data_IF_316761525627
#
_entry.id   IF_316761525627
#
_cell.length_a   1.000
_cell.length_b   1.000
_cell.length_c   1.000
_cell.angle_alpha   90.00
_cell.angle_beta   90.00
_cell.angle_gamma   90.00
#
_symmetry.space_group_name_H-M   'P 1'
#
loop_
_entity.id
_entity.type
_entity.pdbx_description
1 polymer ?
#
# COMPACT_ATOMS: atom_id res chain seq x y z
N UNK A 1 26.97 18.22 19.38
CA UNK A 1 27.37 17.86 18.19
C UNK A 1 27.52 16.64 17.63
N UNK A 2 27.16 15.58 19.40
CA UNK A 2 27.56 13.63 19.01
C UNK A 2 25.96 13.58 18.79
N UNK A 3 25.12 13.92 19.63
CA UNK A 3 23.67 13.66 19.58
C UNK A 3 22.86 13.59 18.06
N UNK A 4 23.50 14.49 17.17
CA UNK A 4 22.90 15.38 16.09
C UNK A 4 23.33 14.15 15.21
N UNK A 5 24.72 14.03 15.18
CA UNK A 5 25.57 12.81 14.18
C UNK A 5 24.70 11.44 14.72
N UNK A 6 24.83 11.25 16.18
CA UNK A 6 24.13 9.86 16.39
C UNK A 6 22.36 9.84 15.52
N UNK A 7 22.13 10.68 15.55
CA UNK A 7 20.46 10.82 15.25
C UNK A 7 21.05 10.58 14.02
N UNK A 8 21.16 11.24 13.21
CA UNK A 8 21.21 11.26 11.93
C UNK A 8 21.80 9.64 11.18
N UNK A 9 22.49 9.07 12.11
CA UNK A 9 23.33 7.86 11.79
C UNK A 9 22.12 6.67 11.87
N UNK A 10 22.00 6.60 12.77
CA UNK A 10 20.77 5.85 13.16
C UNK A 10 19.30 5.73 12.51
N UNK A 11 18.65 7.28 12.16
CA UNK A 11 17.59 7.26 10.77
C UNK A 11 18.10 6.76 9.31
N UNK A 12 19.33 7.45 8.99
CA UNK A 12 20.19 6.90 7.60
C UNK A 12 20.28 5.21 7.46
N UNK A 13 20.53 4.78 8.59
CA UNK A 13 20.41 3.56 8.58
C UNK A 13 18.96 2.33 7.86
N UNK A 14 18.21 3.08 8.33
CA UNK A 14 16.34 2.58 7.94
C UNK A 14 15.90 3.18 6.83
N UNK A 15 16.90 4.16 6.10
CA UNK A 15 15.65 4.94 4.95
C UNK A 15 15.59 3.97 3.81
N UNK A 16 17.02 3.05 3.54
CA UNK A 16 16.71 2.34 2.10
C UNK A 16 15.38 1.21 2.43
N UNK A 17 15.31 0.12 3.30
CA UNK A 17 14.49 -0.76 3.69
C UNK A 17 13.02 0.29 3.94
N UNK A 18 12.99 0.87 4.47
CA UNK A 18 11.63 1.62 4.65
C UNK A 18 11.09 2.15 3.69
N UNK A 19 11.75 2.94 2.75
CA UNK A 19 11.67 3.47 1.57
C UNK A 19 11.07 2.39 0.73
N UNK A 20 11.42 1.18 0.44
CA UNK A 20 11.24 0.39 -0.17
C UNK A 20 9.98 -0.69 0.54
N UNK A 21 9.72 -0.76 1.55
CA UNK A 21 8.44 -1.01 2.06
C UNK A 21 7.35 -0.28 2.05
N UNK A 22 8.03 1.22 2.24
CA UNK A 22 6.62 2.12 2.19
C UNK A 22 6.69 2.64 0.48
N UNK A 23 7.26 2.27 -0.64
CA UNK A 23 7.51 2.16 -1.97
C UNK A 23 6.13 1.24 -2.30
N UNK A 24 6.60 -0.15 -1.54
CA UNK A 24 5.05 -1.57 -2.09
C UNK A 24 3.98 -1.65 -1.59
N UNK A 25 3.82 -0.33 -0.02
CA UNK A 25 2.52 -0.08 0.51
C UNK A 25 1.67 1.17 -0.07
N UNK A 26 2.65 2.19 -1.13
CA UNK A 26 2.20 3.35 -1.61
C UNK A 26 1.81 2.72 -3.26
N UNK A 27 2.22 1.45 -3.81
CA UNK A 27 1.36 0.65 -5.16
C UNK A 27 0.23 0.43 -5.31
N UNK A 28 -0.52 -0.47 -3.96
CA UNK A 28 -1.99 -0.77 -4.12
C UNK A 28 -2.66 0.77 -3.90
N UNK A 29 -2.26 1.92 -3.05
CA UNK A 29 -2.83 3.35 -2.98
C UNK A 29 -3.08 3.55 -4.50
N UNK A 30 -1.88 4.09 -4.83
CA UNK A 30 -1.94 4.16 -6.49
C UNK A 30 -2.53 3.81 -7.63
N UNK A 31 -2.85 2.65 -7.88
CA UNK A 31 -3.51 1.97 -8.46
C UNK A 31 -5.22 2.05 -8.44
N UNK A 32 -5.62 2.29 -6.92
CA UNK A 32 -6.87 2.57 -6.52
C UNK A 32 -7.22 3.53 -6.74
N UNK A 33 -6.00 4.42 -6.83
CA UNK A 33 -6.99 6.07 -7.60
C UNK A 33 -7.20 6.09 -8.70
N UNK A 34 -6.04 5.14 -9.65
CA UNK A 34 -6.42 4.85 -11.21
C UNK A 34 -7.76 3.79 -11.50
N UNK A 35 -8.05 2.98 -11.06
CA UNK A 35 -8.96 1.68 -11.02
C UNK A 35 -10.33 2.44 -10.14
N UNK A 36 -10.28 2.92 -8.94
CA UNK A 36 -11.77 3.56 -8.41
C UNK A 36 -12.42 4.52 -8.12
N UNK A 37 -11.41 5.77 -8.56
CA UNK A 37 -11.57 6.93 -8.05
C UNK A 37 -12.42 7.74 -9.89
N UNK A 38 -13.07 7.98 -10.01
CA UNK A 38 -13.93 8.74 -11.00
C UNK A 38 -14.53 10.12 -10.36
N UNK A 39 -14.77 11.15 -10.38
CA UNK A 39 -13.92 11.96 -11.46
C UNK A 39 -12.14 11.81 -11.20
N UNK A 40 -10.76 12.05 -11.68
CA UNK A 40 -9.66 11.43 -10.89
C UNK A 40 -9.30 12.42 -10.24
N UNK A 41 -8.79 12.85 -9.21
CA UNK A 41 -8.19 14.61 -8.50
C UNK A 41 -6.84 14.43 -9.26
N UNK A 42 -6.29 15.41 -10.20
CA UNK A 42 -4.81 15.58 -10.27
C UNK A 42 -3.96 15.63 -9.54
N UNK A 43 -4.26 16.33 -8.61
CA UNK A 43 -3.38 16.39 -7.13
C UNK A 43 -2.78 15.03 -6.64
N UNK A 44 -4.32 14.13 -6.34
CA UNK A 44 -3.80 13.01 -5.41
C UNK A 44 -2.94 12.10 -6.55
N UNK A 45 -3.58 12.02 -7.84
CA UNK A 45 -2.25 11.00 -8.73
C UNK A 45 -0.81 11.48 -8.72
N UNK A 46 -0.58 12.83 -9.15
CA UNK A 46 0.67 13.09 -9.04
C UNK A 46 1.33 13.14 -7.63
N UNK A 47 0.55 13.41 -6.73
CA UNK A 47 1.25 13.48 -5.10
C UNK A 47 1.42 12.27 -4.90
N UNK A 48 1.05 10.97 -5.43
CA UNK A 48 1.26 9.60 -4.99
C UNK A 48 2.20 9.05 -6.34
N UNK A 49 2.23 9.91 -7.63
CA UNK A 49 3.16 9.60 -8.09
C UNK A 49 4.82 10.18 -7.70
N UNK A 50 4.58 10.67 -6.99
CA UNK A 50 6.11 11.90 -6.35
C UNK A 50 6.48 10.86 -5.42
N UNK A 51 5.56 10.59 -4.34
CA UNK A 51 5.44 9.44 -3.56
C UNK A 51 6.44 8.18 -3.45
N UNK A 52 5.64 7.52 -4.89
CA UNK A 52 6.13 6.58 -5.74
C UNK A 52 7.83 6.58 -5.73
N UNK A 53 7.86 7.93 -6.70
CA UNK A 53 9.01 8.06 -6.99
C UNK A 53 10.30 8.01 -6.06
N UNK A 54 10.10 9.26 -4.89
CA UNK A 54 10.62 9.22 -3.89
C UNK A 54 11.05 8.43 -3.24
N UNK A 55 9.97 7.08 -2.76
CA UNK A 55 10.43 6.33 -1.74
C UNK A 55 11.02 5.23 -3.15
N UNK A 56 11.16 4.80 -4.24
CA UNK A 56 11.60 4.28 -5.19
C UNK A 56 12.98 4.54 -5.15
N UNK A 57 13.31 6.24 -5.60
CA UNK A 57 14.77 6.12 -5.32
C UNK A 57 15.95 5.40 -4.78
N UNK A 58 15.92 5.28 -3.52
CA UNK A 58 17.10 4.70 -2.79
C UNK A 58 17.24 2.91 -3.09
N UNK A 59 16.36 2.97 -3.84
CA UNK A 59 16.28 1.25 -3.92
C UNK A 59 16.49 1.07 -5.22
N UNK A 60 16.65 2.28 -6.57
CA UNK A 60 16.72 1.52 -7.45
C UNK A 60 18.23 1.07 -7.93
N UNK A 61 19.00 1.47 -7.45
CA UNK A 61 20.83 0.63 -7.44
C UNK A 61 20.28 -0.62 -7.28
N UNK A 62 19.54 -1.06 -6.88
CA UNK A 62 19.74 -2.42 -5.95
C UNK A 62 18.73 -3.57 -7.18
N UNK A 63 17.46 -2.33 -7.56
CA UNK A 63 16.23 -3.34 -8.22
C UNK A 63 17.03 -3.21 -10.22
N UNK A 64 18.17 -2.54 -10.05
CA UNK A 64 18.64 -2.77 -11.92
C UNK A 64 20.05 -4.13 -11.39
N UNK A 65 20.54 -4.37 -10.05
CA UNK A 65 21.40 -4.90 -10.19
C UNK A 65 20.59 -6.52 -10.07
N UNK A 66 19.35 -6.54 -9.23
CA UNK A 66 18.65 -7.52 -9.91
C UNK A 66 18.00 -7.86 -10.94
N UNK A 67 17.37 -6.97 -11.48
CA UNK A 67 17.13 -6.99 -12.99
C UNK A 67 18.39 -7.73 -14.16
N UNK A 68 19.59 -6.74 -13.87
CA UNK A 68 20.82 -7.28 -14.34
C UNK A 68 20.87 -9.37 -14.05
N UNK A 69 20.49 -9.44 -13.16
CA UNK A 69 21.14 -10.74 -12.54
C UNK A 69 19.67 -11.69 -13.22
N UNK A 70 18.32 -11.14 -13.31
CA UNK A 70 17.51 -12.17 -13.85
C UNK A 70 17.50 -12.21 -15.39
N UNK A 71 17.74 -11.13 -16.16
CA UNK A 71 17.93 -11.08 -17.68
C UNK A 71 18.91 -11.79 -18.21
N UNK A 72 20.33 -12.11 -16.93
CA UNK A 72 21.37 -12.85 -17.39
C UNK A 72 20.83 -14.61 -17.20
N UNK A 73 20.47 -14.46 -15.96
CA UNK A 73 19.81 -16.17 -15.65
C UNK A 73 18.50 -16.67 -16.99
N UNK A 74 17.94 -15.63 -16.79
CA UNK A 74 16.71 -16.51 -17.63
C UNK A 74 17.33 -15.84 -19.21
N UNK A 75 17.58 -15.50 -19.79
CA UNK A 75 18.10 -15.09 -20.78
C UNK A 75 17.36 -13.73 -21.78
N UNK A 76 18.27 -13.29 -22.54
CA UNK A 76 17.66 -11.77 -23.31
C UNK A 76 16.20 -12.27 -23.55
N UNK A 77 16.52 -13.03 -24.38
CA UNK A 77 15.66 -13.46 -25.76
C UNK A 77 14.11 -14.13 -24.74
N UNK A 78 14.14 -14.68 -23.75
CA UNK A 78 13.03 -14.76 -23.48
C UNK A 78 12.24 -13.71 -22.20
N UNK A 79 13.16 -12.59 -21.82
CA UNK A 79 12.42 -11.47 -21.47
C UNK A 79 11.66 -10.92 -22.74
N UNK A 80 12.51 -10.57 -23.46
CA UNK A 80 12.37 -9.43 -24.79
C UNK A 80 11.15 -10.43 -25.51
N UNK A 81 10.57 -11.52 -25.56
CA UNK A 81 9.46 -12.88 -25.79
C UNK A 81 8.16 -12.21 -24.70
N UNK A 82 8.84 -12.40 -23.72
CA UNK A 82 7.54 -11.70 -22.70
C UNK A 82 7.16 -10.49 -22.64
N UNK A 83 8.36 -9.66 -22.76
CA UNK A 83 7.69 -8.06 -22.92
C UNK A 83 6.97 -7.92 -24.13
N UNK A 84 7.45 -8.64 -25.22
CA UNK A 84 6.42 -8.51 -26.33
C UNK A 84 5.01 -8.93 -26.35
N UNK A 85 4.84 -10.36 -25.88
CA UNK A 85 3.68 -11.14 -25.80
C UNK A 85 2.57 -9.98 -24.72
N UNK A 86 3.27 -9.48 -23.78
CA UNK A 86 2.52 -7.90 -22.92
C UNK A 86 2.13 -7.46 -23.86
N UNK A 87 2.98 -6.83 -24.45
CA UNK A 87 2.59 -5.55 -25.18
C UNK A 87 1.59 -6.12 -25.94
N UNK A 88 1.19 -6.81 -27.04
CA UNK A 88 0.77 -7.69 -27.84
C UNK A 88 -0.79 -7.91 -27.56
N UNK A 89 -1.16 -8.11 -26.10
CA UNK A 89 -1.62 -8.75 -25.09
C UNK A 89 -2.35 -7.10 -24.81
N UNK A 90 -1.85 -6.52 -24.48
CA UNK A 90 -2.03 -4.86 -23.91
C UNK A 90 -2.89 -4.54 -25.04
N UNK A 91 -1.83 -4.17 -26.06
CA UNK A 91 -2.64 -3.91 -27.53
C UNK A 91 -4.09 -4.50 -27.96
N UNK A 92 -4.40 -5.89 -28.19
CA UNK A 92 -5.19 -6.29 -28.37
C UNK A 92 -6.07 -5.91 -27.91
N UNK A 93 -6.11 -5.89 -26.08
CA UNK A 93 -7.59 -5.28 -25.45
C UNK A 93 -7.81 -3.91 -25.46
N UNK A 94 -6.64 -3.01 -26.27
CA UNK A 94 -7.03 -1.86 -26.68
C UNK A 94 -8.21 -1.98 -27.89
N UNK A 95 -7.24 -2.55 -28.80
CA UNK A 95 -8.26 -2.89 -29.57
C UNK A 95 -9.90 -3.60 -29.65
N UNK A 96 -9.84 -4.60 -29.15
CA UNK A 96 -11.41 -5.71 -28.98
C UNK A 96 -12.44 -5.07 -28.06
N UNK A 97 -11.70 -4.06 -26.60
CA UNK A 97 -12.62 -4.46 -25.68
C UNK A 97 -12.94 -2.64 -25.58
N UNK A 98 -12.19 -1.31 -26.25
CA UNK A 98 -12.88 -0.75 -26.60
C UNK A 98 -14.11 -0.73 -27.46
N UNK A 99 -14.86 -1.46 -27.92
CA UNK A 99 -15.70 -1.87 -28.65
C UNK A 99 -17.09 -2.30 -27.85
N UNK A 100 -16.88 -2.77 -26.88
CA UNK A 100 -18.17 -3.98 -26.14
C UNK A 100 -18.23 -2.63 -24.55
N UNK A 101 -17.55 -2.35 -23.95
CA UNK A 101 -17.86 -1.51 -22.62
C UNK A 101 -17.98 -2.25 -21.30
N UNK A 102 -17.06 -3.58 -21.83
CA UNK A 102 -16.44 -4.26 -21.11
C UNK A 102 -15.53 -3.67 -20.33
N UNK A 103 -15.26 -4.12 -18.90
CA UNK A 103 -13.97 -3.67 -18.31
C UNK A 103 -12.49 -4.34 -19.02
N UNK A 104 -11.88 -3.37 -19.13
CA UNK A 104 -10.50 -4.34 -20.47
C UNK A 104 -9.93 -5.16 -19.17
N UNK A 105 -8.66 -5.87 -19.73
CA UNK A 105 -7.75 -6.77 -19.19
C UNK A 105 -6.73 -5.86 -18.42
N UNK A 106 -6.41 -4.93 -18.85
CA UNK A 106 -5.83 -4.07 -17.91
C UNK A 106 -6.50 -3.46 -16.69
N UNK A 107 -7.56 -3.41 -16.51
CA UNK A 107 -8.31 -2.95 -15.68
C UNK A 107 -8.29 -4.10 -14.35
N UNK A 108 -8.40 -5.34 -15.04
CA UNK A 108 -8.37 -6.68 -14.06
C UNK A 108 -7.08 -6.74 -13.95
N UNK A 109 -6.03 -6.29 -14.36
CA UNK A 109 -4.66 -6.52 -13.95
C UNK A 109 -4.43 -5.87 -13.37
N UNK A 110 -4.62 -4.69 -12.99
CA UNK A 110 -4.54 -3.68 -12.10
C UNK A 110 -5.13 -4.01 -10.77
N UNK A 111 -6.61 -4.60 -10.69
CA UNK A 111 -7.11 -4.79 -9.89
C UNK A 111 -6.22 -6.03 -8.88
N UNK A 112 -5.88 -6.86 -9.86
CA UNK A 112 -5.31 -8.03 -9.32
C UNK A 112 -4.00 -7.84 -8.44
N UNK A 113 -3.20 -6.99 -9.50
CA UNK A 113 -2.03 -6.25 -8.51
C UNK A 113 -2.38 -5.51 -7.54
N UNK A 114 -3.23 -4.36 -7.27
CA UNK A 114 -3.69 -4.05 -6.32
C UNK A 114 -3.74 -4.50 -5.44
N UNK A 115 -4.91 -5.84 -5.20
CA UNK A 115 -4.85 -7.02 -4.42
C UNK A 115 -4.07 -7.84 -3.85
N UNK A 116 -3.07 -7.76 -4.93
CA UNK A 116 -1.77 -8.60 -4.10
C UNK A 116 -0.56 -7.82 -3.43
N UNK A 117 -0.52 -6.77 -3.79
CA UNK A 117 0.39 -5.75 -3.63
C UNK A 117 -0.49 -5.11 -1.75
N UNK A 118 -1.15 -5.18 -1.72
CA UNK A 118 -2.44 -4.74 -0.77
C UNK A 118 -1.87 -5.18 0.73
N UNK A 119 -1.68 -6.10 1.09
CA UNK A 119 -0.97 -6.92 2.51
C UNK A 119 0.00 -6.14 2.90
N UNK A 120 1.00 -5.36 1.88
CA UNK A 120 2.50 -4.83 2.15
C UNK A 120 2.17 -3.56 2.55
N UNK A 121 0.52 -2.87 2.67
CA UNK A 121 0.83 -1.54 3.26
C UNK A 121 0.05 -1.56 4.53
N UNK A 122 -0.29 -2.60 5.12
CA UNK A 122 -0.31 -3.15 6.61
C UNK A 122 0.37 -3.81 6.90
N UNK A 123 1.50 -4.50 6.54
CA UNK A 123 2.85 -4.51 6.90
C UNK A 123 3.58 -3.96 7.60
N UNK A 124 3.90 -3.24 7.19
CA UNK A 124 4.54 -1.83 8.22
C UNK A 124 4.22 -1.55 9.56
N UNK A 125 3.23 -2.19 9.87
CA UNK A 125 3.06 -2.07 11.64
C UNK A 125 4.00 -3.28 11.91
N UNK A 126 4.20 -4.15 11.51
CA UNK A 126 5.15 -5.40 11.89
C UNK A 126 6.88 -4.93 12.05
N UNK A 127 6.96 -3.96 11.16
CA UNK A 127 8.19 -3.33 11.21
C UNK A 127 8.67 -2.25 12.59
N UNK A 128 7.31 -2.17 13.12
CA UNK A 128 7.84 -2.08 14.90
C UNK A 128 8.91 -3.03 15.74
N UNK A 129 8.52 -3.83 15.06
CA UNK A 129 10.31 -4.92 15.66
C UNK A 129 11.61 -4.63 15.51
N UNK A 130 11.84 -3.89 14.08
CA UNK A 130 13.00 -3.36 13.98
C UNK A 130 13.50 -2.02 15.21
N UNK A 131 12.47 -1.23 15.47
CA UNK A 131 12.49 -0.04 16.63
C UNK A 131 12.82 -1.01 17.89
N UNK A 132 12.16 -1.97 18.48
CA UNK A 132 12.48 -2.59 19.54
C UNK A 132 14.18 -3.16 19.23
N UNK A 133 14.53 -4.00 18.53
CA UNK A 133 15.94 -3.94 17.97
C UNK A 133 16.96 -2.75 18.35
N UNK A 134 16.67 -1.62 17.73
CA UNK A 134 17.67 -0.58 17.42
C UNK A 134 17.71 -0.20 19.04
N UNK A 135 16.57 0.32 19.44
CA UNK A 135 16.20 0.67 21.18
C UNK A 135 17.53 -0.31 21.60
N UNK A 136 17.70 -1.85 21.53
CA UNK A 136 18.58 -2.80 22.51
C UNK A 136 20.27 -2.87 21.83
N UNK A 137 20.23 -1.52 20.87
CA UNK A 137 21.40 -1.29 20.20
C UNK A 137 22.34 -0.16 20.99
N UNK A 138 21.50 0.26 21.88
CA UNK A 138 22.30 1.07 22.83
C UNK A 138 22.24 2.83 22.24
N UNK A 139 21.14 2.63 21.63
CA UNK A 139 21.49 4.54 21.04
C UNK A 139 20.88 5.86 22.67
N UNK A 140 21.26 6.59 22.88
CA UNK A 140 21.25 7.45 23.66
C UNK A 140 19.71 7.44 23.56
N UNK A 141 18.84 7.52 25.21
CA UNK A 141 17.16 7.81 24.98
C UNK A 141 16.85 8.87 24.51
N UNK A 142 17.69 10.19 23.84
CA UNK A 142 17.46 11.20 23.28
C UNK A 142 16.82 10.60 21.94
N UNK A 143 18.34 9.90 21.40
CA UNK A 143 18.20 9.25 19.57
C UNK A 143 17.00 8.92 19.60
N UNK A 144 16.21 7.86 20.44
CA UNK A 144 15.57 7.21 20.29
C UNK A 144 14.06 7.87 20.09
N UNK A 145 14.09 8.54 21.60
CA UNK A 145 13.00 9.57 21.70
C UNK A 145 12.35 10.94 20.84
N UNK A 146 13.91 11.41 20.13
CA UNK A 146 13.06 12.23 19.24
C UNK A 146 13.77 12.02 17.88
N UNK A 147 14.27 10.97 17.08
CA UNK A 147 14.59 11.08 15.74
C UNK A 147 14.21 9.21 15.70
N UNK A 148 14.45 8.35 16.12
CA UNK A 148 14.16 6.57 16.01
C UNK A 148 12.04 6.61 16.09
N UNK A 149 11.65 7.03 17.50
CA UNK A 149 10.33 7.23 17.18
C UNK A 149 9.89 7.51 16.41
N UNK A 150 9.81 9.13 16.35
CA UNK A 150 9.01 9.63 14.98
C UNK A 150 9.48 9.17 13.60
N UNK A 151 10.10 8.96 12.99
CA UNK A 151 10.78 8.05 11.91
C UNK A 151 10.11 6.96 11.46
N UNK A 152 9.41 6.10 13.01
CA UNK A 152 8.99 5.08 12.64
C UNK A 152 7.26 5.36 12.91
N UNK A 153 6.75 6.21 13.35
CA UNK A 153 5.47 6.74 13.65
C UNK A 153 5.16 7.11 12.40
N UNK A 154 5.86 8.18 11.36
CA UNK A 154 5.59 8.80 10.38
C UNK A 154 5.53 7.59 9.18
N UNK A 155 6.84 6.54 9.17
CA UNK A 155 6.67 5.70 8.50
C UNK A 155 5.07 4.39 8.43
N UNK A 156 4.76 4.28 9.19
CA UNK A 156 3.64 3.72 9.78
C UNK A 156 2.19 4.49 9.20
N UNK A 157 2.63 5.41 10.14
CA UNK A 157 0.82 6.04 9.45
C UNK A 157 1.09 6.58 8.09
N UNK A 158 1.96 6.59 7.02
CA UNK A 158 2.12 6.67 5.79
C UNK A 158 1.37 5.07 5.16
N UNK A 159 2.21 4.21 5.14
CA UNK A 159 2.32 2.73 4.52
C UNK A 159 0.42 2.29 5.07
N UNK A 160 0.28 2.61 6.52
CA UNK A 160 -1.08 2.12 7.00
C UNK A 160 -2.15 3.45 6.57
N UNK A 161 -2.06 4.13 6.48
CA UNK A 161 -2.60 5.46 5.63
C UNK A 161 -3.17 4.75 4.31
N UNK A 162 -2.20 4.69 3.33
CA UNK A 162 -2.09 3.78 2.32
C UNK A 162 -3.25 3.01 1.95
N UNK A 163 -3.17 1.95 2.88
CA UNK A 163 -3.92 0.82 2.98
C UNK A 163 -5.55 1.05 3.52
N UNK A 164 -5.89 2.31 4.30
CA UNK A 164 -6.85 2.65 4.99
C UNK A 164 -7.52 3.56 3.69
N UNK A 165 -6.82 4.27 2.86
CA UNK A 165 -7.31 4.79 1.71
C UNK A 165 -7.69 3.98 0.17
N UNK A 166 -6.82 2.83 0.22
CA UNK A 166 -6.81 2.22 -1.00
C UNK A 166 -8.34 0.97 -0.74
N UNK A 167 -8.22 1.07 0.46
CA UNK A 167 -9.91 0.12 0.74
C UNK A 167 -10.87 0.75 0.79
N UNK A 168 -10.80 2.38 1.10
CA UNK A 168 -12.05 3.22 0.92
C UNK A 168 -12.38 3.53 -0.13
N UNK A 169 -11.40 3.48 -1.58
CA UNK A 169 -11.35 3.59 -2.44
C UNK A 169 -12.33 2.41 -3.62
N UNK A 170 -11.92 1.41 -2.72
CA UNK A 170 -13.12 0.07 -3.74
C UNK A 170 -14.15 0.02 -2.59
N UNK A 171 -14.53 0.69 -1.59
CA UNK A 171 -15.56 0.59 -0.67
C UNK A 171 -16.64 2.11 -1.90
N UNK A 172 -15.49 2.49 -2.05
CA UNK A 172 -16.21 4.23 -2.83
C UNK A 172 -16.86 3.81 -4.41
N UNK A 173 -15.66 3.03 -5.02
CA UNK A 173 -16.11 2.14 -5.85
C UNK A 173 -17.69 1.15 -5.78
N UNK A 174 -17.44 0.03 -5.25
CA UNK A 174 -18.66 -0.95 -5.14
C UNK A 174 -20.04 -0.02 -4.50
N UNK A 175 -19.67 1.39 -4.08
CA UNK A 175 -21.24 2.29 -3.48
C UNK A 175 -21.61 2.65 -5.00
N UNK A 176 -20.76 3.12 -6.14
CA UNK A 176 -20.92 3.38 -7.41
C UNK A 176 -21.74 2.51 -8.34
N UNK A 177 -21.48 1.45 -7.96
CA UNK A 177 -21.70 0.10 -8.90
C UNK A 177 -23.23 -0.59 -8.19
N UNK A 178 -23.66 0.62 -7.32
CA UNK A 178 -24.91 -0.06 -6.35
C UNK A 178 -24.64 -1.49 -5.61
N UNK A 179 -23.50 -2.21 -5.35
CA UNK A 179 -23.03 -2.54 -4.37
C UNK A 179 -22.71 -2.24 -2.90
N UNK A 180 -23.51 -1.21 -2.87
CA UNK A 180 -23.06 -0.97 -1.21
C UNK A 180 -23.07 -1.46 0.00
N UNK A 181 -24.39 -3.11 -0.66
CA UNK A 181 -24.18 -3.90 0.79
C UNK A 181 -23.10 -4.79 0.99
N UNK A 182 -22.04 -4.95 0.09
CA UNK A 182 -21.00 -5.69 0.22
C UNK A 182 -19.62 -4.89 0.50
N UNK A 183 -20.05 -3.57 0.98
CA UNK A 183 -18.92 -2.93 0.91
C UNK A 183 -17.80 -3.48 2.65
N UNK A 184 -18.76 -3.92 3.77
CA UNK A 184 -18.37 -4.28 4.96
C UNK A 184 -17.73 -5.59 4.70
N UNK A 185 -18.50 -6.49 3.67
CA UNK A 185 -17.93 -7.69 3.29
C UNK A 185 -16.90 -7.91 3.28
N UNK A 186 -16.60 -6.74 2.19
CA UNK A 186 -15.27 -6.56 1.32
C UNK A 186 -14.51 -6.25 2.13
N UNK A 187 -14.30 -5.49 2.97
CA UNK A 187 -13.75 -4.40 3.89
C UNK A 187 -13.29 -6.03 4.93
N UNK A 188 -13.91 -6.84 5.65
CA UNK A 188 -13.65 -7.76 6.72
C UNK A 188 -12.96 -8.94 5.60
N UNK A 189 -13.33 -9.03 4.06
CA UNK A 189 -12.53 -10.41 3.59
C UNK A 189 -11.49 -9.45 3.25
N UNK A 190 -10.86 -8.34 2.61
CA UNK A 190 -9.64 -7.92 2.48
C UNK A 190 -8.89 -7.82 3.76
N UNK A 191 -8.84 -7.54 4.99
CA UNK A 191 -8.26 -7.82 5.90
C UNK A 191 -7.72 -8.59 6.35
N UNK A 192 -8.60 -9.77 6.34
CA UNK A 192 -8.50 -11.09 6.63
C UNK A 192 -7.26 -11.57 5.40
N UNK A 193 -7.42 -11.62 4.33
CA UNK A 193 -6.16 -11.77 3.22
C UNK A 193 -5.33 -10.96 3.83
N UNK A 194 -4.92 -9.77 4.21
CA UNK A 194 -3.89 -8.67 4.42
C UNK A 194 -3.27 -9.44 5.90
N UNK A 195 -4.49 -9.81 7.14
CA UNK A 195 -3.46 -10.97 7.93
C UNK A 195 -2.77 -12.32 7.70
N UNK A 196 -3.36 -12.67 6.87
CA UNK A 196 -2.90 -14.03 6.07
C UNK A 196 -1.32 -13.50 4.96
N UNK A 197 -1.61 -12.63 4.07
CA UNK A 197 -0.14 -11.87 3.78
C UNK A 197 1.06 -11.68 4.35
N UNK A 198 0.53 -10.57 5.92
CA UNK A 198 1.30 -10.85 7.01
C UNK A 198 1.65 -11.42 7.09
N UNK A 199 1.16 -12.91 7.65
CA UNK A 199 1.79 -13.90 8.34
C UNK A 199 2.72 -14.59 7.44
N UNK A 200 2.31 -14.60 5.86
CA UNK A 200 2.82 -15.82 4.96
C UNK A 200 4.40 -14.61 4.72
N UNK A 201 4.67 -13.67 4.49
CA UNK A 201 5.32 -12.84 4.42
C UNK A 201 6.41 -12.41 5.72
N UNK A 202 6.08 -12.01 6.59
CA UNK A 202 6.91 -11.97 7.64
C UNK A 202 7.51 -13.24 8.43
N UNK A 203 6.30 -13.86 8.97
CA UNK A 203 7.01 -15.64 9.60
C UNK A 203 7.49 -16.69 8.58
N UNK A 204 6.73 -16.76 7.32
CA UNK A 204 7.88 -17.69 6.60
C UNK A 204 8.63 -17.30 5.62
N UNK A 205 8.52 -15.68 5.44
CA UNK A 205 9.15 -15.22 4.46
C UNK A 205 8.78 -15.09 3.12
N UNK A 206 7.69 -15.43 2.56
CA UNK A 206 7.44 -15.40 1.14
C UNK A 206 7.43 -13.84 0.88
N UNK A 207 7.56 -13.22 -0.38
CA UNK A 207 7.78 -12.58 -1.04
C UNK A 207 6.30 -12.28 -2.20
N UNK A 208 5.82 -11.04 -2.34
CA UNK A 208 4.37 -10.93 -3.36
C UNK A 208 5.03 -11.49 -4.75
N UNK A 209 6.23 -11.48 -4.94
CA UNK A 209 5.90 -12.78 -6.66
C UNK A 209 5.92 -14.19 -6.30
N UNK A 210 6.28 -14.71 -5.35
CA UNK A 210 6.25 -16.22 -4.89
C UNK A 210 4.93 -16.62 -5.68
N UNK A 211 3.90 -16.08 -5.57
CA UNK A 211 2.48 -16.19 -5.71
C UNK A 211 2.39 -16.18 -7.16
N UNK A 212 3.07 -15.99 -7.73
CA UNK A 212 3.67 -16.20 -9.59
C UNK A 212 4.77 -17.24 -10.16
N UNK A 213 5.49 -17.44 -8.75
CA UNK A 213 6.77 -17.75 -9.38
C UNK A 213 6.95 -19.40 -8.99
N UNK A 214 6.15 -19.39 -7.88
CA UNK A 214 5.91 -20.71 -7.06
C UNK A 214 4.99 -20.78 -5.99
N UNK A 215 3.84 -21.23 -7.35
CA UNK A 215 2.38 -21.47 -6.54
C UNK A 215 2.39 -22.22 -5.39
N UNK A 216 2.89 -23.01 -6.31
CA UNK A 216 2.51 -24.82 -5.68
C UNK A 216 3.57 -24.91 -4.41
N UNK A 217 4.59 -24.24 -3.96
CA UNK A 217 5.41 -24.02 -2.71
C UNK A 217 4.26 -23.08 -1.83
N UNK A 218 3.59 -21.91 -2.08
CA UNK A 218 2.45 -21.22 -1.58
C UNK A 218 1.29 -21.96 -0.93
N UNK A 219 0.76 -22.55 -1.99
CA UNK A 219 -0.32 -23.81 -1.71
C UNK A 219 -0.12 -24.64 -0.47
N UNK A 220 1.30 -25.50 -0.40
CA UNK A 220 1.81 -26.74 0.37
C UNK A 220 1.76 -25.51 1.52
N UNK A 221 2.17 -24.88 1.80
CA UNK A 221 2.71 -24.13 3.00
C UNK A 221 1.46 -23.52 3.76
N UNK A 222 0.08 -22.76 3.17
CA UNK A 222 -1.13 -22.31 2.87
C UNK A 222 -1.65 -23.88 3.73
N UNK A 223 -1.40 -24.93 3.21
CA UNK A 223 -2.34 -26.04 3.65
C UNK A 223 -1.93 -26.72 4.87
N UNK A 224 -0.30 -26.80 4.92
CA UNK A 224 0.41 -27.70 6.35
C UNK A 224 0.34 -26.78 6.88
N UNK A 225 0.99 -25.32 7.10
CA UNK A 225 1.57 -24.68 8.20
C UNK A 225 0.32 -23.84 8.96
N UNK A 226 -0.87 -22.99 7.83
CA UNK A 226 -1.80 -22.63 8.54
C UNK A 226 -2.78 -23.73 9.13
N UNK A 227 -3.38 -24.29 9.34
CA UNK A 227 -4.19 -25.61 10.36
C UNK A 227 -3.49 -25.36 11.53
N UNK A 228 -2.20 -24.91 11.59
CA UNK A 228 -1.52 -24.89 13.37
C UNK A 228 -2.23 -24.18 14.45
N UNK A 229 -2.48 -24.75 15.66
CA UNK A 229 -3.22 -23.25 16.34
C UNK A 229 -2.20 -21.79 16.48
N UNK A 230 -0.99 -22.03 16.55
CA UNK A 230 -0.47 -20.63 16.58
C UNK A 230 0.40 -19.97 15.67
N UNK A 231 -0.37 -20.57 14.38
CA UNK A 231 -0.70 -19.64 13.03
C UNK A 231 -1.72 -19.34 12.76
N UNK A 232 -2.57 -19.68 13.09
CA UNK A 232 -3.88 -19.33 13.11
C UNK A 232 -4.20 -17.94 14.49
N UNK A 233 -3.99 -17.70 15.41
CA UNK A 233 -3.93 -16.89 16.76
C UNK A 233 -2.96 -15.70 16.22
N UNK A 234 -1.91 -15.69 15.42
CA UNK A 234 -1.79 -14.79 14.85
C UNK A 234 -2.18 -13.78 13.80
N UNK A 235 -2.81 -14.85 12.82
CA UNK A 235 -3.46 -14.13 12.13
C UNK A 235 -5.03 -13.57 12.86
N UNK A 236 -5.43 -14.26 13.92
CA UNK A 236 -6.42 -13.49 14.22
C UNK A 236 -6.24 -12.64 14.98
N UNK A 237 -5.25 -12.35 15.71
CA UNK A 237 -4.66 -11.05 16.17
C UNK A 237 -4.42 -9.89 15.04
N UNK A 238 -3.58 -10.67 13.94
CA UNK A 238 -3.38 -9.16 13.09
C UNK A 238 -4.65 -8.51 12.64
N UNK A 239 -5.89 -9.57 12.18
CA UNK A 239 -6.35 -9.07 11.51
C UNK A 239 -7.29 -8.15 12.21
N UNK A 240 -7.45 -8.36 13.88
CA UNK A 240 -8.65 -7.41 15.10
C UNK A 240 -7.68 -6.59 14.79
N UNK A 241 -6.15 -6.21 14.57
CA UNK A 241 -5.54 -5.05 14.84
C UNK A 241 -5.54 -4.43 13.53
N UNK A 242 -5.38 -5.21 12.38
CA UNK A 242 -6.11 -4.55 11.10
C UNK A 242 -7.39 -4.12 11.22
N UNK A 243 -8.48 -4.20 11.74
CA UNK A 243 -9.69 -3.77 11.27
C UNK A 243 -9.79 -2.62 12.41
N UNK A 244 -9.18 -2.99 13.62
CA UNK A 244 -9.81 -2.00 14.55
C UNK A 244 -8.78 -0.43 14.24
N UNK A 245 -7.40 -0.60 13.79
CA UNK A 245 -6.65 0.91 13.37
C UNK A 245 -7.24 1.19 12.11
N UNK A 246 -8.37 0.29 10.75
CA UNK A 246 -8.36 0.51 9.79
C UNK A 246 -10.19 1.49 10.38
N UNK A 247 -10.97 0.98 11.21
CA UNK A 247 -12.01 1.44 11.65
C UNK A 247 -11.75 2.59 12.21
N UNK A 248 -11.08 3.13 13.14
CA UNK A 248 -9.97 4.35 13.48
C UNK A 248 -10.06 5.10 12.89
N UNK A 249 -8.62 4.72 11.83
CA UNK A 249 -8.33 5.97 11.18
C UNK A 249 -9.09 6.13 10.34
N UNK A 250 -10.53 5.35 9.56
CA UNK A 250 -11.67 5.59 8.52
C UNK A 250 -12.31 6.49 9.17
N UNK A 251 -12.80 6.89 10.56
CA UNK A 251 -13.86 7.41 11.15
C UNK A 251 -13.44 9.01 11.11
N UNK A 252 -11.54 9.34 11.38
CA UNK A 252 -10.60 10.07 11.48
C UNK A 252 -10.82 10.82 10.12
N UNK A 253 -10.53 10.27 8.81
CA UNK A 253 -10.38 10.24 7.33
C UNK A 253 -11.47 11.50 7.08
N UNK A 254 -12.82 10.15 7.84
CA UNK A 254 -14.19 10.73 7.15
C UNK A 254 -14.78 12.33 7.89
N UNK A 255 -14.26 11.98 8.83
CA UNK A 255 -14.77 13.41 9.80
C UNK A 255 -13.91 15.05 9.51
N UNK A 256 -12.12 14.39 9.43
CA UNK A 256 -11.71 15.49 8.22
C UNK A 256 -12.30 16.12 7.36
N UNK A 257 -12.31 14.96 6.12
CA UNK A 257 -13.37 15.53 5.05
C UNK A 257 -14.37 16.55 5.12
N UNK A 258 -15.40 15.93 6.32
CA UNK A 258 -16.89 16.41 6.81
C UNK A 258 -16.81 18.05 7.13
N UNK A 259 -15.50 18.24 7.74
CA UNK A 259 -15.19 19.82 8.27
C UNK A 259 -14.56 20.68 6.92
N UNK A 260 -14.18 20.26 6.14
CA UNK A 260 -13.35 21.00 5.40
C UNK A 260 -14.68 21.13 3.91
N UNK A 261 -15.65 19.88 4.08
CA UNK A 261 -17.01 20.75 2.80
C UNK A 261 -17.61 21.59 3.85
N UNK A 262 -17.88 21.77 4.81
CA UNK A 262 -18.82 22.49 5.18
C UNK A 262 -18.38 24.06 5.28
N UNK A 263 -16.72 23.84 5.96
CA UNK A 263 -15.88 25.15 5.83
C UNK A 263 -16.10 25.85 4.54
N UNK A 264 -15.68 25.07 3.84
CA UNK A 264 -15.97 25.47 1.82
C UNK A 264 -17.63 26.28 1.74
N UNK A 265 -18.86 25.17 2.12
CA UNK A 265 -19.66 25.93 2.19
C UNK A 265 -20.35 27.36 3.23
N UNK A 266 -19.61 27.45 4.49
CA UNK A 266 -20.20 28.58 4.56
C UNK A 266 -19.20 29.78 4.29
N UNK A 267 -18.05 29.79 3.75
CA UNK A 267 -17.09 30.58 3.02
C UNK A 267 -17.71 31.00 1.42
N UNK A 268 -18.75 29.96 1.06
CA UNK A 268 -19.33 31.15 -0.50
C UNK A 268 -20.78 31.64 -0.04
N UNK A 269 -21.46 31.12 1.50
CA UNK A 269 -22.11 31.90 1.69
C UNK A 269 -22.25 33.17 2.31
N UNK A 270 -20.80 33.26 2.55
CA UNK A 270 -20.48 34.83 3.06
C UNK A 270 -20.67 36.09 2.44
N UNK A 271 -20.42 35.71 0.94
CA UNK A 271 -20.25 36.93 0.35
C UNK A 271 -21.38 38.09 0.14
N UNK A 272 -22.47 37.04 0.21
CA UNK A 272 -23.89 37.94 -0.72
C UNK A 272 -24.34 39.40 0.88
N UNK A 273 -24.22 38.93 2.07
CA UNK A 273 -24.28 39.77 2.77
C UNK A 273 -24.19 41.15 2.97
N UNK A 274 -22.27 41.49 2.45
CA UNK A 274 -21.96 42.59 2.24
C UNK A 274 -22.16 43.55 1.23
N UNK A 275 -22.89 43.06 0.21
CA UNK A 275 -23.33 44.00 -0.95
C UNK A 275 -24.68 44.51 -1.31
N UNK A 276 -25.40 44.65 0.14
CA UNK A 276 -27.04 44.84 0.02
C UNK A 276 -27.00 45.95 0.83
N UNK A 277 -25.99 46.58 1.19
CA UNK A 277 -26.63 47.89 2.44
C UNK A 277 -25.68 48.91 1.98
N UNK A 278 -25.21 49.00 0.72
CA UNK A 278 -24.95 50.17 -0.25
C UNK A 278 -25.76 51.07 -1.25
#
# INVERSE_FOLDING_TARGET
>A
MGLILEALEAMGHNVRWMSWNLFLALVPLGLSFLLFRKPRSRWLLWGTAFLLGATFLPSTRHVLAYLKHIVQDVGKTYVLGAIAITLALMALDIWVLRQRGVRSLRWWGGFLASIAFLPNAPYVLTDIIHLIEQIKEGYSVWTVALALIPQYLVFMLLGFGAYVLSVMNLGYYLKQQGWSKFILATEITIHALSAIGIYLGRFIRFNSWDILTNPDALVNTVMNDLIGKRPVLVMAVTFVVIAVLYWVMKQVILGVSQRFYRSQSQSELSPESASSSS
#
